data_IF_830467688857
#
_entry.id   IF_830467688857
#
_cell.length_a   1.000
_cell.length_b   1.000
_cell.length_c   1.000
_cell.angle_alpha   90.00
_cell.angle_beta   90.00
_cell.angle_gamma   90.00
#
_symmetry.space_group_name_H-M   'P 1'
#
loop_
_entity.id
_entity.type
_entity.pdbx_description
1 polymer ?
#
# COMPACT_ATOMS: atom_id res chain seq x y z
N UNK A 1 28.21 -70.49 -9.35
CA UNK A 1 29.27 -71.24 -10.16
C UNK A 1 29.62 -69.55 -11.38
N UNK A 2 30.73 -69.41 -10.24
CA UNK A 2 32.38 -68.84 -10.79
C UNK A 2 31.93 -67.42 -11.41
N UNK A 3 32.63 -66.39 -10.08
CA UNK A 3 34.44 -66.34 -10.69
C UNK A 3 34.93 -65.28 -11.67
N UNK A 4 35.54 -64.37 -11.44
CA UNK A 4 36.71 -63.45 -10.65
C UNK A 4 36.72 -62.19 -11.42
N UNK A 5 37.37 -61.32 -10.64
CA UNK A 5 38.34 -60.12 -10.26
C UNK A 5 38.51 -58.96 -11.60
N UNK A 6 38.58 -58.28 -11.07
CA UNK A 6 39.74 -57.15 -12.18
C UNK A 6 39.88 -55.69 -11.82
N UNK A 7 40.85 -55.68 -10.56
CA UNK A 7 41.22 -54.56 -9.80
C UNK A 7 41.68 -53.44 -10.94
N UNK A 8 41.36 -52.02 -11.01
CA UNK A 8 42.16 -50.74 -11.13
C UNK A 8 41.62 -50.04 -10.63
N UNK A 9 42.84 -49.28 -9.99
CA UNK A 9 42.72 -48.02 -9.15
C UNK A 9 43.39 -46.78 -9.85
N UNK A 10 42.34 -45.79 -10.44
CA UNK A 10 43.34 -44.34 -10.75
C UNK A 10 42.21 -43.40 -9.96
N UNK A 11 43.04 -42.69 -9.33
CA UNK A 11 43.06 -41.31 -8.86
C UNK A 11 41.89 -39.90 -8.81
N UNK A 12 41.07 -39.91 -8.30
CA UNK A 12 40.35 -39.41 -8.07
C UNK A 12 41.67 -37.44 -8.26
N UNK A 13 41.04 -36.69 -9.75
CA UNK A 13 41.45 -35.34 -9.36
C UNK A 13 40.58 -34.52 -9.26
N UNK A 14 40.44 -33.72 -8.20
CA UNK A 14 39.61 -33.09 -7.66
C UNK A 14 39.66 -31.48 -8.31
N UNK A 15 38.50 -31.67 -9.39
CA UNK A 15 38.33 -30.48 -10.11
C UNK A 15 37.22 -29.48 -9.14
N UNK A 16 37.47 -28.50 -8.82
CA UNK A 16 36.48 -27.75 -7.71
C UNK A 16 35.84 -26.87 -9.29
N UNK A 17 34.78 -27.18 -8.93
CA UNK A 17 33.74 -26.43 -9.85
C UNK A 17 33.94 -25.13 -9.39
N UNK A 18 34.61 -24.33 -10.36
CA UNK A 18 34.74 -22.57 -10.70
C UNK A 18 33.41 -22.15 -10.99
N UNK A 19 32.36 -22.71 -11.49
CA UNK A 19 31.45 -21.85 -11.94
C UNK A 19 30.55 -21.55 -11.05
N UNK A 20 30.42 -22.30 -9.29
CA UNK A 20 29.21 -21.58 -8.34
C UNK A 20 29.26 -19.95 -8.31
N UNK A 21 30.29 -19.14 -7.53
CA UNK A 21 30.53 -18.10 -8.05
C UNK A 21 30.12 -17.32 -8.57
N UNK A 22 30.17 -17.18 -9.99
CA UNK A 22 29.82 -16.40 -11.15
C UNK A 22 28.11 -16.41 -11.27
N UNK A 23 27.69 -17.71 -11.03
CA UNK A 23 26.09 -18.12 -10.81
C UNK A 23 25.93 -17.66 -10.10
N UNK A 24 26.28 -16.93 -8.70
CA UNK A 24 25.47 -16.54 -7.58
C UNK A 24 25.78 -14.99 -8.06
N UNK A 25 26.78 -14.50 -8.44
CA UNK A 25 27.38 -13.01 -8.69
C UNK A 25 25.62 -12.45 -9.76
N UNK A 26 25.70 -13.23 -10.72
CA UNK A 26 24.71 -13.32 -11.65
C UNK A 26 23.70 -13.05 -11.38
N UNK A 27 22.92 -14.07 -10.60
CA UNK A 27 21.89 -14.03 -10.15
C UNK A 27 21.62 -12.63 -8.76
N UNK A 28 22.62 -12.18 -8.13
CA UNK A 28 22.47 -11.46 -7.13
C UNK A 28 22.59 -9.89 -8.28
N UNK A 29 23.23 -9.71 -9.22
CA UNK A 29 23.20 -8.45 -10.12
C UNK A 29 21.87 -8.23 -10.56
N UNK A 30 21.17 -9.49 -11.18
CA UNK A 30 19.68 -9.83 -11.58
C UNK A 30 18.33 -9.12 -10.71
N UNK A 31 18.82 -9.83 -8.94
CA UNK A 31 18.37 -9.08 -8.33
C UNK A 31 18.36 -7.89 -7.56
N UNK A 32 18.86 -6.94 -8.25
CA UNK A 32 19.27 -5.71 -7.60
C UNK A 32 18.79 -4.99 -9.48
N UNK A 33 18.34 -5.53 -10.06
CA UNK A 33 18.00 -4.45 -11.21
C UNK A 33 17.28 -3.27 -10.57
N UNK A 34 17.38 -2.08 -11.28
CA UNK A 34 17.06 -1.25 -10.54
C UNK A 34 15.17 -0.76 -11.35
N UNK A 35 14.93 -1.92 -12.52
CA UNK A 35 13.65 -2.21 -12.93
C UNK A 35 13.68 -3.41 -13.29
N UNK A 36 12.76 -4.28 -12.78
CA UNK A 36 12.48 -5.70 -12.98
C UNK A 36 11.17 -6.20 -12.47
N UNK A 37 10.73 -7.03 -12.61
CA UNK A 37 9.76 -7.54 -12.06
C UNK A 37 9.89 -7.49 -10.26
N UNK A 38 8.24 -7.42 -9.84
CA UNK A 38 8.36 -6.79 -8.48
C UNK A 38 8.04 -8.25 -7.50
N UNK A 39 7.88 -9.32 -7.76
CA UNK A 39 8.70 -10.44 -6.94
C UNK A 39 10.12 -10.61 -7.38
N UNK A 40 10.70 -10.10 -7.67
CA UNK A 40 12.13 -9.96 -7.74
C UNK A 40 13.16 -9.45 -6.75
N UNK A 41 12.16 -8.46 -6.42
CA UNK A 41 12.47 -7.80 -4.59
C UNK A 41 12.87 -9.06 -3.52
N UNK A 42 13.81 -8.75 -2.62
CA UNK A 42 14.12 -9.86 -1.62
C UNK A 42 12.64 -9.04 -0.50
N UNK A 43 11.96 -10.45 -0.05
CA UNK A 43 10.87 -9.65 0.96
C UNK A 43 11.69 -9.41 2.05
N UNK A 44 12.60 -9.38 2.31
CA UNK A 44 13.94 -8.84 3.81
C UNK A 44 14.23 -7.51 3.43
N UNK A 45 14.48 -7.12 2.47
CA UNK A 45 15.52 -6.06 1.65
C UNK A 45 13.93 -5.23 1.73
N UNK A 46 13.08 -4.96 1.17
CA UNK A 46 11.95 -4.67 1.37
C UNK A 46 11.17 -4.28 2.36
N UNK A 47 11.06 -5.42 3.56
CA UNK A 47 10.95 -5.18 4.28
C UNK A 47 11.33 -4.23 5.80
N UNK A 48 12.96 -4.20 5.65
CA UNK A 48 13.57 -3.18 6.14
C UNK A 48 13.66 -2.13 5.51
N UNK A 49 13.48 -1.66 4.19
CA UNK A 49 12.76 -0.52 3.80
C UNK A 49 11.64 0.07 4.22
N UNK A 50 10.14 -0.88 4.07
CA UNK A 50 9.29 -0.55 4.77
C UNK A 50 9.23 -0.32 6.04
N UNK A 51 10.39 -0.45 7.08
CA UNK A 51 10.36 0.20 8.92
C UNK A 51 11.14 0.96 8.80
N UNK A 52 11.62 1.51 7.53
CA UNK A 52 12.85 2.73 7.47
C UNK A 52 11.92 3.75 6.73
N UNK A 53 10.81 3.82 6.21
CA UNK A 53 10.22 4.69 5.04
C UNK A 53 10.20 6.00 5.78
N UNK A 54 10.38 6.85 4.96
CA UNK A 54 10.41 8.55 5.34
C UNK A 54 8.56 8.83 6.32
N UNK A 55 7.87 7.67 4.99
CA UNK A 55 6.12 8.11 5.30
C UNK A 55 5.67 6.40 5.08
N UNK A 56 4.88 6.31 6.02
CA UNK A 56 4.37 4.98 6.23
C UNK A 56 2.97 5.22 4.88
N UNK A 57 2.93 3.92 4.33
CA UNK A 57 2.21 3.22 2.84
C UNK A 57 1.91 1.47 3.58
N UNK A 58 1.08 1.63 3.89
CA UNK A 58 0.40 0.21 4.40
C UNK A 58 0.24 -0.84 3.24
N UNK A 59 -0.14 0.18 1.74
CA UNK A 59 -0.39 -0.87 0.89
C UNK A 59 0.91 -1.10 0.17
N UNK A 60 1.74 -0.50 0.64
CA UNK A 60 3.05 -0.81 -0.21
C UNK A 60 4.15 -1.83 0.41
N UNK A 61 3.57 -2.56 1.72
CA UNK A 61 4.16 -3.45 2.64
C UNK A 61 4.09 -4.88 1.72
N UNK A 62 5.34 -5.65 2.19
CA UNK A 62 5.40 -6.82 1.40
C UNK A 62 4.17 -7.77 1.47
N UNK A 63 3.95 -8.11 2.12
CA UNK A 63 2.62 -9.22 2.19
C UNK A 63 1.96 -8.53 1.62
N UNK A 64 1.43 -7.31 1.63
CA UNK A 64 0.06 -6.87 0.83
C UNK A 64 0.43 -7.06 -0.62
N UNK A 65 1.46 -6.31 -0.98
CA UNK A 65 1.28 -5.92 -2.28
C UNK A 65 1.79 -6.69 -3.27
N UNK A 66 2.26 -7.76 -2.69
CA UNK A 66 2.84 -9.44 -3.43
C UNK A 66 1.56 -10.26 -3.42
N UNK A 67 0.59 -9.83 -2.58
CA UNK A 67 -0.82 -10.79 -2.54
C UNK A 67 -1.32 -10.04 -3.42
N UNK A 68 -1.48 -8.82 -3.90
CA UNK A 68 -2.32 -7.91 -5.02
C UNK A 68 -1.87 -8.54 -6.15
N UNK A 69 -0.55 -8.10 -5.88
CA UNK A 69 0.28 -8.62 -7.28
C UNK A 69 0.15 -10.28 -8.07
N UNK A 70 0.11 -11.02 -7.13
CA UNK A 70 -0.14 -12.49 -7.45
C UNK A 70 -1.69 -12.93 -7.65
N UNK A 71 -2.36 -11.89 -7.26
CA UNK A 71 -4.11 -12.63 -7.85
C UNK A 71 -5.16 -11.63 -7.89
N UNK A 72 -4.41 -10.67 -7.40
CA UNK A 72 -6.10 -9.73 -7.54
C UNK A 72 -6.50 -8.86 -8.91
N UNK A 73 -7.45 -9.14 -9.10
CA UNK A 73 -8.07 -8.83 -10.40
C UNK A 73 -7.63 -7.74 -11.04
N UNK A 74 -7.09 -7.66 -12.21
CA UNK A 74 -6.41 -6.74 -13.32
C UNK A 74 -5.02 -5.65 -12.96
N UNK A 75 -4.46 -6.74 -11.90
CA UNK A 75 -3.36 -5.64 -11.16
C UNK A 75 -2.60 -7.05 -10.71
N UNK A 76 -2.25 -7.82 -11.41
CA UNK A 76 -0.62 -8.63 -11.56
C UNK A 76 -0.05 -8.40 -12.48
N UNK A 77 1.01 -8.90 -12.22
CA UNK A 77 2.42 -8.48 -13.67
C UNK A 77 2.75 -7.14 -13.19
N UNK A 78 2.85 -6.69 -11.95
CA UNK A 78 3.73 -5.25 -11.70
C UNK A 78 5.57 -5.51 -11.50
N UNK A 79 6.03 -4.40 -12.07
CA UNK A 79 7.26 -3.93 -12.04
C UNK A 79 7.39 -3.11 -10.97
N UNK A 80 8.47 -3.53 -10.27
CA UNK A 80 9.25 -2.71 -9.58
C UNK A 80 10.06 -1.23 -9.91
N UNK A 81 10.35 -0.44 -9.63
CA UNK A 81 11.55 0.66 -9.69
C UNK A 81 12.11 0.71 -8.15
N UNK A 82 13.23 0.20 -8.33
CA UNK A 82 13.84 0.13 -7.02
C UNK A 82 15.36 1.10 -6.95
N UNK A 83 15.94 1.71 -6.10
CA UNK A 83 16.53 2.47 -5.99
C UNK A 83 18.05 1.84 -4.73
N UNK A 84 19.13 1.64 -5.21
CA UNK A 84 20.12 1.09 -4.35
C UNK A 84 20.73 1.50 -3.95
N UNK A 85 21.32 1.62 -2.84
CA UNK A 85 22.92 2.07 -2.43
C UNK A 85 23.88 1.49 -2.13
N UNK A 86 24.98 1.38 -2.65
CA UNK A 86 26.06 0.30 -3.23
C UNK A 86 26.73 0.86 -1.80
N UNK A 87 27.38 -0.31 -1.14
CA UNK A 87 28.33 -0.58 -0.38
C UNK A 87 29.16 0.83 -1.03
N UNK A 88 29.47 1.69 -0.16
CA UNK A 88 30.73 2.88 0.04
C UNK A 88 31.86 1.97 0.37
N UNK A 89 32.76 2.54 -0.86
CA UNK A 89 33.85 1.95 -0.52
C UNK A 89 34.89 2.68 0.36
N UNK A 90 35.39 2.35 1.48
CA UNK A 90 35.96 3.15 2.50
C UNK A 90 36.98 4.09 1.88
N UNK A 91 36.96 5.10 1.96
CA UNK A 91 37.42 5.80 1.39
C UNK A 91 39.01 6.10 1.75
N UNK A 92 39.93 6.32 1.09
CA UNK A 92 41.19 5.99 1.80
C UNK A 92 42.00 4.87 2.41
N UNK A 93 42.08 3.74 1.80
CA UNK A 93 43.30 2.91 1.90
C UNK A 93 44.33 3.30 0.71
N UNK A 94 45.54 3.47 0.71
CA UNK A 94 46.73 3.10 -0.01
C UNK A 94 46.40 1.99 -1.35
N UNK A 95 46.35 2.07 -2.54
CA UNK A 95 46.42 0.40 -3.49
C UNK A 95 47.71 -0.42 -3.13
N UNK A 96 48.05 -0.30 -2.07
CA UNK A 96 49.57 -1.12 -2.05
C UNK A 96 49.41 -2.41 -1.54
N UNK A 97 48.49 -2.59 -0.69
CA UNK A 97 47.70 -3.97 -0.06
C UNK A 97 46.98 -4.79 -0.12
N UNK A 98 46.20 -5.64 -1.53
CA UNK A 98 45.63 -6.33 -1.61
C UNK A 98 46.04 -7.48 -1.64
N UNK A 99 45.20 -8.91 -1.64
CA UNK A 99 43.76 -8.88 -1.66
C UNK A 99 42.85 -9.75 -0.27
N UNK A 100 42.86 -9.23 0.52
CA UNK A 100 41.43 -9.66 1.68
C UNK A 100 40.07 -9.09 1.91
N UNK A 101 39.04 -9.76 1.47
CA UNK A 101 37.78 -10.19 1.26
C UNK A 101 37.52 -8.92 2.75
N UNK A 102 37.58 -7.62 2.10
CA UNK A 102 37.19 -6.63 3.44
C UNK A 102 35.84 -6.94 4.02
N UNK A 103 35.54 -7.59 5.50
CA UNK A 103 34.32 -8.06 5.55
C UNK A 103 33.55 -6.37 6.85
N UNK A 104 34.42 -5.55 6.48
CA UNK A 104 33.73 -4.00 6.21
C UNK A 104 32.95 -3.13 5.53
N UNK A 105 32.95 -3.67 4.42
CA UNK A 105 32.02 -3.36 3.02
C UNK A 105 30.53 -3.59 3.75
N UNK A 106 29.23 -2.81 4.12
CA UNK A 106 28.31 -3.07 4.18
C UNK A 106 27.78 -3.39 2.82
N UNK A 107 26.73 -4.63 2.88
CA UNK A 107 26.14 -4.95 1.71
C UNK A 107 25.21 -3.82 1.17
N UNK A 108 25.08 -3.97 -0.11
CA UNK A 108 24.36 -3.26 -1.05
C UNK A 108 22.81 -2.91 -0.58
N UNK A 109 22.07 -1.91 -0.11
CA UNK A 109 20.59 -1.49 0.71
C UNK A 109 19.66 -0.96 -0.51
N UNK A 110 18.53 -1.72 -0.54
CA UNK A 110 17.49 -1.09 -0.78
C UNK A 110 17.32 0.22 -0.04
N UNK A 111 17.00 1.24 -1.12
CA UNK A 111 16.80 2.64 -0.61
C UNK A 111 15.36 3.18 -0.84
N UNK A 112 15.15 2.78 -1.89
CA UNK A 112 13.67 3.49 -2.72
C UNK A 112 13.02 1.96 -3.60
N UNK A 113 11.49 2.26 -3.12
CA UNK A 113 11.09 0.99 -3.81
C UNK A 113 9.36 1.89 -4.29
N UNK A 114 9.27 1.98 -5.63
CA UNK A 114 7.76 2.24 -6.26
C UNK A 114 7.33 0.96 -7.29
N UNK A 115 6.26 0.04 -6.97
CA UNK A 115 5.60 -0.65 -8.10
C UNK A 115 5.21 0.13 -8.80
N UNK A 116 5.20 -0.42 -10.04
CA UNK A 116 4.81 0.57 -11.20
C UNK A 116 4.42 -0.25 -12.40
N UNK A 117 3.42 0.01 -13.17
CA UNK A 117 3.13 0.08 -14.66
C UNK A 117 3.03 0.65 -15.57
N UNK A 118 3.14 0.31 -17.31
CA UNK A 118 3.07 1.52 -17.84
C UNK A 118 1.99 2.19 -17.89
N UNK A 119 1.77 3.52 -18.37
CA UNK A 119 0.92 4.53 -18.53
C UNK A 119 -0.02 3.82 -19.44
N UNK A 120 -0.16 2.95 -20.32
CA UNK A 120 -0.56 2.08 -21.29
C UNK A 120 -1.87 1.07 -20.28
N UNK A 121 -0.99 0.72 -19.65
CA UNK A 121 -1.66 -0.35 -18.86
C UNK A 121 -2.63 0.46 -17.88
N UNK A 122 -1.81 1.45 -16.73
CA UNK A 122 -2.71 2.10 -15.89
C UNK A 122 -3.55 3.02 -16.76
N UNK A 123 -3.85 3.39 -17.57
CA UNK A 123 -4.76 4.61 -18.35
C UNK A 123 -5.09 4.23 -19.48
N UNK A 124 -4.67 3.55 -20.53
CA UNK A 124 -4.46 3.31 -22.11
C UNK A 124 -4.17 4.46 -22.93
N UNK A 125 -2.81 4.75 -22.47
CA UNK A 125 -2.51 5.79 -23.13
C UNK A 125 -1.02 5.27 -23.39
N UNK A 126 -1.03 5.26 -24.97
CA UNK A 126 0.44 4.93 -25.79
C UNK A 126 1.73 6.08 -25.46
N UNK A 127 1.87 6.17 -24.61
CA UNK A 127 3.02 7.52 -24.25
C UNK A 127 4.13 6.55 -23.01
N UNK A 128 5.08 7.15 -23.32
CA UNK A 128 6.40 6.47 -22.84
C UNK A 128 6.74 7.19 -21.38
N UNK A 129 5.22 6.70 -20.44
CA UNK A 129 5.55 6.81 -19.03
C UNK A 129 5.20 5.38 -18.12
N UNK A 130 5.76 5.38 -16.80
CA UNK A 130 5.49 4.62 -16.05
C UNK A 130 4.27 4.90 -14.90
N UNK A 131 3.56 4.39 -14.69
CA UNK A 131 2.78 4.71 -13.13
C UNK A 131 2.56 3.70 -11.95
N UNK A 132 2.64 4.50 -10.90
CA UNK A 132 2.11 4.04 -9.68
C UNK A 132 1.18 2.84 -10.09
N UNK A 133 1.40 1.11 -9.23
CA UNK A 133 0.90 0.46 -9.72
C UNK A 133 -0.62 0.53 -8.85
N UNK A 134 -1.80 -0.03 -9.29
CA UNK A 134 -3.12 0.09 -8.08
C UNK A 134 -2.98 -0.75 -7.17
N UNK A 135 -2.07 -0.26 -5.68
CA UNK A 135 -2.12 -1.25 -4.60
C UNK A 135 -3.36 -2.45 -4.21
N UNK A 136 -4.56 -2.13 -4.99
CA UNK A 136 -6.13 -2.38 -4.43
C UNK A 136 -6.34 -1.06 -3.39
N UNK A 137 -5.43 -0.71 -2.85
CA UNK A 137 -5.78 0.93 -1.83
C UNK A 137 -5.52 1.96 -2.92
N UNK A 138 -5.90 3.14 -1.94
CA UNK A 138 -5.92 4.63 -2.21
C UNK A 138 -4.46 5.12 -1.96
N UNK A 139 -3.71 4.56 -1.42
CA UNK A 139 -1.87 5.41 -1.19
C UNK A 139 -1.18 4.56 -2.34
N UNK A 140 -0.24 5.06 -3.17
CA UNK A 140 0.22 4.75 -3.94
C UNK A 140 1.85 5.82 -3.37
N UNK A 141 2.22 6.51 -2.18
CA UNK A 141 2.90 7.07 -1.96
C UNK A 141 4.30 6.13 -1.84
N UNK A 142 5.39 6.35 -2.58
CA UNK A 142 6.86 5.44 -2.90
C UNK A 142 7.49 5.11 -1.50
N UNK A 143 7.90 4.20 -1.14
CA UNK A 143 8.84 3.75 0.04
C UNK A 143 10.17 4.63 -0.36
N UNK A 144 11.03 5.50 0.59
CA UNK A 144 12.18 6.28 0.41
C UNK A 144 12.83 6.15 1.61
N UNK A 145 13.69 5.15 1.88
CA UNK A 145 14.65 5.15 3.14
C UNK A 145 14.49 6.82 4.14
N UNK A 146 14.34 7.00 5.13
CA UNK A 146 14.15 8.46 5.62
C UNK A 146 15.69 9.02 5.86
N UNK A 147 16.92 7.84 6.06
CA UNK A 147 18.45 8.72 6.23
C UNK A 147 18.58 9.39 5.02
N UNK A 148 18.12 8.64 3.72
CA UNK A 148 18.67 9.24 2.64
C UNK A 148 17.79 9.21 1.21
N UNK A 149 16.56 9.96 1.70
CA UNK A 149 15.28 9.94 1.07
C UNK A 149 15.54 11.17 -0.21
N UNK A 150 16.32 11.97 -0.60
CA UNK A 150 16.38 12.47 -1.51
C UNK A 150 17.07 11.34 -2.62
N UNK A 151 18.35 11.00 -2.07
CA UNK A 151 19.20 9.58 -2.92
C UNK A 151 18.19 8.64 -3.52
N UNK A 152 17.03 8.40 -2.72
CA UNK A 152 16.37 7.26 -3.16
C UNK A 152 15.51 7.73 -4.40
N UNK A 153 14.93 8.65 -4.02
CA UNK A 153 14.07 9.46 -4.64
C UNK A 153 14.94 9.66 -6.31
N UNK A 154 16.12 10.37 -6.44
CA UNK A 154 17.17 10.17 -7.42
C UNK A 154 17.36 8.96 -8.09
N UNK A 155 17.62 7.91 -7.05
CA UNK A 155 18.11 6.42 -8.01
C UNK A 155 16.62 6.45 -8.51
N UNK A 156 15.06 6.19 -7.95
CA UNK A 156 13.70 5.76 -8.36
C UNK A 156 13.89 6.43 -9.58
N UNK A 157 13.99 8.43 -10.14
CA UNK A 157 13.79 8.75 -11.60
C UNK A 157 14.78 7.94 -12.21
N UNK A 158 16.07 7.83 -11.44
CA UNK A 158 17.35 7.59 -13.06
C UNK A 158 16.78 6.48 -13.37
N UNK A 159 16.48 5.42 -12.83
CA UNK A 159 15.76 3.78 -13.08
C UNK A 159 14.79 3.63 -13.98
N UNK A 160 13.93 4.65 -13.32
CA UNK A 160 12.25 5.22 -14.46
C UNK A 160 13.30 5.48 -15.61
N UNK A 161 13.94 6.85 -16.10
CA UNK A 161 14.61 7.69 -17.46
C UNK A 161 15.34 5.95 -17.88
N UNK A 162 16.07 4.97 -17.01
CA UNK A 162 16.75 4.16 -18.16
C UNK A 162 15.89 2.51 -18.67
N UNK A 163 14.66 2.48 -18.13
CA UNK A 163 13.68 2.55 -18.33
C UNK A 163 12.59 2.92 -19.62
N UNK A 164 13.78 3.99 -20.15
CA UNK A 164 12.83 4.62 -21.42
C UNK A 164 11.79 5.76 -21.05
N UNK A 165 10.98 5.63 -19.63
CA UNK A 165 10.15 6.50 -19.21
C UNK A 165 10.59 7.99 -19.40
N UNK A 166 9.50 9.05 -19.74
CA UNK A 166 9.78 10.77 -19.74
C UNK A 166 9.01 11.13 -18.52
N UNK A 167 8.37 10.35 -18.01
CA UNK A 167 7.35 11.07 -16.95
C UNK A 167 7.44 9.55 -16.02
N UNK A 168 7.27 9.54 -14.39
CA UNK A 168 6.02 8.92 -13.36
C UNK A 168 4.98 9.45 -12.92
N UNK A 169 3.90 8.94 -12.85
CA UNK A 169 2.55 9.54 -12.64
C UNK A 169 2.32 8.63 -11.57
N UNK A 170 2.32 9.31 -10.52
CA UNK A 170 2.23 8.91 -9.33
C UNK A 170 0.54 9.32 -9.11
N UNK A 171 -0.21 8.61 -8.78
CA UNK A 171 -1.53 8.52 -8.42
C UNK A 171 -1.65 8.57 -6.42
N UNK A 172 -2.40 8.87 -6.63
CA UNK A 172 -3.33 9.17 -4.91
C UNK A 172 -2.48 9.13 -3.94
N UNK A 173 -0.95 10.17 -4.54
CA UNK A 173 -0.37 10.33 -2.87
C UNK A 173 -0.67 11.63 -2.26
N UNK A 174 0.09 11.21 -1.11
CA UNK A 174 0.26 12.19 0.21
C UNK A 174 0.94 13.73 -0.45
N UNK A 175 0.49 14.71 -0.84
CA UNK A 175 1.12 15.86 -1.81
C UNK A 175 1.67 16.14 -0.88
N UNK A 176 1.44 16.49 0.70
CA UNK A 176 2.02 17.65 1.37
C UNK A 176 3.05 16.54 2.49
N UNK A 177 3.35 15.02 2.22
CA UNK A 177 4.05 14.15 2.56
C UNK A 177 5.24 14.46 2.68
N UNK A 178 6.13 13.38 3.74
CA UNK A 178 7.67 13.47 3.35
C UNK A 178 8.09 12.83 2.46
N UNK A 179 7.45 12.31 1.46
CA UNK A 179 8.73 11.58 0.03
C UNK A 179 8.24 12.62 -0.58
N UNK A 180 6.98 12.77 -1.03
CA UNK A 180 6.75 14.17 -1.96
C UNK A 180 7.50 15.20 -1.88
N UNK A 181 7.71 15.52 -0.42
CA UNK A 181 9.25 16.32 -0.48
C UNK A 181 10.36 16.22 -0.72
N UNK A 182 10.36 14.62 -0.50
CA UNK A 182 12.05 14.48 -1.20
C UNK A 182 12.33 14.09 -2.50
N UNK A 183 10.75 14.01 -3.16
CA UNK A 183 10.69 13.98 -4.66
C UNK A 183 11.27 15.53 -5.43
N UNK A 184 10.37 16.24 -4.62
CA UNK A 184 10.59 17.63 -4.93
C UNK A 184 11.74 18.47 -4.91
N UNK A 185 12.35 17.70 -3.61
CA UNK A 185 13.53 18.03 -3.47
C UNK A 185 14.81 17.70 -4.74
N UNK A 186 14.25 16.53 -4.55
CA UNK A 186 15.30 16.16 -5.89
C UNK A 186 15.53 16.27 -6.99
N UNK A 187 13.75 16.96 -8.30
CA UNK A 187 13.55 17.27 -8.62
C UNK A 187 14.16 18.63 -8.80
N UNK A 188 14.11 19.63 -8.34
CA UNK A 188 14.46 20.97 -8.37
C UNK A 188 16.16 21.09 -8.71
N UNK A 189 16.90 20.34 -8.15
CA UNK A 189 18.21 19.93 -8.10
C UNK A 189 18.59 19.94 -10.10
N UNK A 190 17.56 19.05 -10.94
CA UNK A 190 17.52 19.21 -12.34
C UNK A 190 16.51 20.62 -12.84
N UNK A 191 16.55 21.35 -12.11
CA UNK A 191 15.52 22.43 -12.52
C UNK A 191 14.40 21.73 -12.87
N UNK A 192 13.82 20.88 -12.20
CA UNK A 192 12.25 20.23 -12.72
C UNK A 192 11.18 20.78 -11.23
N UNK A 193 10.33 20.14 -11.68
CA UNK A 193 8.88 20.80 -10.82
C UNK A 193 7.96 19.57 -10.48
N UNK A 194 7.50 18.95 -9.88
CA UNK A 194 5.98 17.71 -9.60
C UNK A 194 4.51 18.77 -10.53
N UNK A 195 4.31 18.03 -11.77
CA UNK A 195 2.75 18.98 -11.71
C UNK A 195 1.92 18.01 -11.78
N UNK A 196 1.11 19.03 -10.28
CA UNK A 196 -0.21 18.12 -9.86
C UNK A 196 -1.33 18.18 -10.84
N UNK A 197 -1.73 17.48 -11.20
CA UNK A 197 -3.22 16.73 -12.00
C UNK A 197 -4.31 17.04 -11.50
N UNK A 198 -4.77 17.00 -10.54
CA UNK A 198 -5.94 16.83 -9.45
C UNK A 198 -5.62 16.72 -7.89
N UNK A 199 -6.02 17.14 -7.02
CA UNK A 199 -5.80 16.46 -5.77
C UNK A 199 -7.11 16.74 -5.03
N UNK A 200 -7.47 16.12 -3.48
CA UNK A 200 -9.02 16.17 -2.79
C UNK A 200 -8.25 16.13 -1.23
N UNK A 201 -9.23 16.74 -0.35
CA UNK A 201 -9.13 16.30 1.17
C UNK A 201 -9.54 14.98 1.56
N UNK A 202 -9.18 14.00 1.87
CA UNK A 202 -9.48 12.88 2.92
C UNK A 202 -9.73 13.13 4.24
N UNK A 203 -10.91 12.34 4.90
CA UNK A 203 -10.63 12.76 6.18
C UNK A 203 -9.11 11.46 7.03
N UNK A 204 -8.71 12.19 8.17
CA UNK A 204 -7.82 11.56 8.74
C UNK A 204 -8.20 11.73 10.15
N UNK A 205 -7.65 10.82 11.93
CA UNK A 205 -7.80 11.05 12.65
C UNK A 205 -6.09 11.18 13.09
N UNK A 206 -6.33 12.33 14.36
CA UNK A 206 -5.44 12.27 14.93
C UNK A 206 -5.43 11.53 16.24
N UNK A 207 -4.13 10.52 16.53
CA UNK A 207 -4.59 9.39 17.14
C UNK A 207 -4.08 9.83 18.59
N UNK A 208 -3.68 10.53 18.51
CA UNK A 208 -2.88 11.61 19.56
C UNK A 208 -3.47 11.91 20.79
N UNK A 209 -4.70 12.13 20.44
CA UNK A 209 -5.57 12.88 21.06
C UNK A 209 -6.52 12.17 21.34
N UNK A 210 -7.20 12.37 22.94
CA UNK A 210 -8.24 11.86 23.53
C UNK A 210 -9.53 11.13 22.73
N UNK A 211 -9.70 10.41 22.45
CA UNK A 211 -11.50 9.50 21.60
C UNK A 211 -12.12 10.43 21.71
N UNK A 212 -12.65 10.72 23.27
CA UNK A 212 -14.20 11.59 23.36
C UNK A 212 -14.04 12.96 22.91
N UNK A 213 -12.72 13.53 23.39
CA UNK A 213 -12.54 15.13 22.82
C UNK A 213 -12.92 14.82 21.71
N UNK A 214 -12.14 14.03 20.88
CA UNK A 214 -12.04 14.08 19.05
C UNK A 214 -13.71 13.98 18.31
N UNK A 215 -14.21 12.49 19.03
CA UNK A 215 -15.93 13.13 18.95
C UNK A 215 -16.61 13.40 19.57
N UNK A 216 -16.79 14.38 20.20
CA UNK A 216 -17.53 15.74 20.79
C UNK A 216 -17.00 16.68 19.97
N UNK A 217 -15.49 17.05 19.55
CA UNK A 217 -15.52 18.32 18.43
C UNK A 217 -16.38 17.98 17.13
N UNK A 218 -16.05 16.63 16.86
CA UNK A 218 -16.63 16.47 15.67
C UNK A 218 -18.32 16.20 15.26
N UNK A 219 -18.99 15.21 16.54
CA UNK A 219 -20.28 15.49 16.65
C UNK A 219 -20.83 16.21 17.43
N UNK A 220 -22.37 16.68 17.20
CA UNK A 220 -22.82 17.18 17.89
C UNK A 220 -23.01 16.24 19.40
N UNK A 221 -23.31 17.40 20.39
CA UNK A 221 -24.31 16.61 21.53
C UNK A 221 -25.46 15.66 20.92
N UNK A 222 -26.07 16.21 20.14
CA UNK A 222 -27.54 15.64 19.92
C UNK A 222 -27.48 14.67 19.07
N UNK A 223 -26.32 14.47 17.97
CA UNK A 223 -26.15 12.96 17.03
C UNK A 223 -25.17 12.23 18.25
N UNK A 224 -24.53 12.37 19.00
CA UNK A 224 -23.78 11.55 19.87
C UNK A 224 -24.93 10.96 20.60
N UNK A 225 -25.81 11.80 21.54
CA UNK A 225 -27.55 11.17 21.94
C UNK A 225 -27.99 10.47 21.35
N UNK A 226 -27.81 10.46 20.08
CA UNK A 226 -28.86 9.83 18.78
C UNK A 226 -28.74 8.35 18.63
N UNK A 227 -26.72 8.30 18.76
CA UNK A 227 -25.99 7.17 17.71
C UNK A 227 -26.08 6.33 19.37
N UNK A 228 -26.13 7.00 20.95
CA UNK A 228 -26.06 5.98 22.17
C UNK A 228 -27.23 5.47 22.13
N UNK A 229 -28.52 6.11 21.90
CA UNK A 229 -30.27 5.42 21.88
C UNK A 229 -29.92 4.38 20.63
N UNK A 230 -29.77 4.47 19.27
CA UNK A 230 -29.43 3.29 18.45
C UNK A 230 -28.38 2.53 18.63
N UNK A 231 -27.22 2.34 19.77
CA UNK A 231 -26.70 1.48 20.43
C UNK A 231 -27.48 0.47 21.73
N UNK A 232 -28.29 1.53 22.33
CA UNK A 232 -28.92 0.79 23.31
C UNK A 232 -29.98 -0.06 22.56
N UNK A 233 -30.74 0.33 21.92
CA UNK A 233 -31.76 -0.24 21.78
C UNK A 233 -31.62 -1.73 20.51
N UNK A 234 -30.32 -0.88 19.93
CA UNK A 234 -29.54 -2.31 19.73
C UNK A 234 -29.28 -3.71 20.17
N UNK A 235 -28.66 -3.44 20.99
CA UNK A 235 -28.25 -4.19 22.64
C UNK A 235 -29.51 -4.61 23.09
N UNK A 236 -30.43 -4.05 23.28
CA UNK A 236 -32.12 -4.34 23.81
C UNK A 236 -32.90 -5.77 22.83
N UNK A 237 -32.57 -5.04 21.63
CA UNK A 237 -33.63 -5.88 20.49
C UNK A 237 -32.69 -6.93 19.91
N UNK A 238 -31.52 -7.04 19.91
CA UNK A 238 -30.78 -8.27 19.62
C UNK A 238 -29.08 -8.66 20.72
N UNK A 239 -29.35 -8.08 21.69
CA UNK A 239 -28.69 -8.26 22.58
C UNK A 239 -26.85 -7.71 23.31
N UNK A 240 -26.38 -7.50 24.05
CA UNK A 240 -25.05 -6.65 24.38
C UNK A 240 -24.03 -6.31 23.15
N UNK A 241 -24.29 -5.10 22.78
CA UNK A 241 -23.52 -4.56 21.86
C UNK A 241 -21.50 -4.99 22.32
N UNK A 242 -20.97 -5.26 21.10
CA UNK A 242 -19.72 -5.64 21.62
C UNK A 242 -18.95 -5.17 20.37
N UNK A 243 -17.39 -4.51 21.27
CA UNK A 243 -16.30 -4.44 20.18
C UNK A 243 -15.17 -5.31 20.02
N UNK A 244 -14.67 -5.77 18.91
CA UNK A 244 -13.62 -7.07 19.52
C UNK A 244 -12.41 -6.49 18.16
N UNK A 245 -10.95 -6.71 18.02
CA UNK A 245 -9.95 -6.59 17.27
C UNK A 245 -9.13 -7.70 17.11
N UNK A 246 -9.67 -8.63 15.93
CA UNK A 246 -8.88 -9.57 15.57
C UNK A 246 -7.05 -9.18 15.16
N UNK A 247 -6.16 -9.97 16.06
CA UNK A 247 -4.76 -9.24 15.70
C UNK A 247 -3.74 -10.38 15.70
N UNK A 248 -3.91 -11.47 15.82
CA UNK A 248 -3.10 -13.00 15.58
C UNK A 248 -3.95 -13.53 14.09
N UNK A 249 -2.91 -14.23 13.56
CA UNK A 249 -2.52 -14.89 12.26
C UNK A 249 -4.53 -15.48 12.72
N UNK A 250 -4.75 -16.38 13.36
CA UNK A 250 -6.04 -17.33 13.33
C UNK A 250 -7.09 -16.64 13.45
N UNK A 251 -7.12 -15.88 14.68
CA UNK A 251 -8.21 -14.60 14.59
C UNK A 251 -8.57 -13.83 13.24
N UNK A 252 -7.78 -13.04 12.66
CA UNK A 252 -7.57 -12.51 11.20
C UNK A 252 -7.89 -13.47 10.44
N UNK A 253 -7.58 -14.48 10.54
CA UNK A 253 -8.07 -16.17 9.50
C UNK A 253 -9.38 -15.74 9.54
N UNK A 254 -10.09 -15.99 10.94
CA UNK A 254 -11.47 -16.23 10.64
C UNK A 254 -12.42 -14.74 10.81
N UNK A 255 -11.73 -13.77 11.41
CA UNK A 255 -12.48 -12.56 11.45
C UNK A 255 -12.36 -12.02 9.47
N UNK A 256 -11.43 -12.33 8.87
CA UNK A 256 -11.82 -12.04 7.44
C UNK A 256 -12.87 -12.37 6.99
N UNK A 257 -13.36 -13.95 7.29
CA UNK A 257 -14.77 -14.10 6.41
C UNK A 257 -15.85 -13.37 6.85
N UNK A 258 -15.74 -13.75 8.07
CA UNK A 258 -16.55 -12.07 8.76
C UNK A 258 -16.76 -11.12 7.97
N UNK A 259 -15.88 -10.38 7.44
CA UNK A 259 -15.72 -9.34 7.00
C UNK A 259 -16.42 -9.43 5.47
N UNK A 260 -15.87 -10.83 4.74
CA UNK A 260 -15.91 -10.85 3.74
C UNK A 260 -17.64 -11.32 3.26
N UNK A 261 -18.62 -11.77 4.37
CA UNK A 261 -19.63 -12.14 4.52
C UNK A 261 -20.46 -11.15 4.98
N UNK A 262 -20.43 -10.00 5.61
CA UNK A 262 -20.64 -8.73 5.78
C UNK A 262 -20.71 -7.94 4.46
N UNK A 263 -18.92 -7.67 3.88
CA UNK A 263 -19.21 -6.94 3.02
C UNK A 263 -20.09 -7.15 1.32
N UNK A 264 -20.19 -8.74 1.26
CA UNK A 264 -21.04 -9.27 0.24
C UNK A 264 -22.53 -9.55 0.34
N UNK A 265 -23.26 -8.75 1.65
CA UNK A 265 -24.42 -9.01 2.10
C UNK A 265 -25.29 -7.66 1.85
N UNK A 266 -24.14 -6.69 1.06
CA UNK A 266 -24.89 -5.37 0.56
C UNK A 266 -25.05 -5.25 -0.85
N UNK A 267 -25.25 -3.62 -0.37
CA UNK A 267 -25.22 -3.38 -2.37
C UNK A 267 -24.21 -3.60 -3.04
N UNK A 268 -22.51 -3.84 -2.61
CA UNK A 268 -21.16 -4.15 -3.41
C UNK A 268 -22.30 -5.72 -3.61
N UNK A 269 -22.29 -6.70 -3.05
CA UNK A 269 -22.80 -7.65 -3.49
C UNK A 269 -23.99 -7.90 -4.65
N UNK A 270 -24.95 -6.73 -4.10
CA UNK A 270 -25.66 -6.66 -5.29
C UNK A 270 -25.20 -6.53 -6.87
N UNK A 271 -24.10 -5.44 -6.56
CA UNK A 271 -23.63 -4.85 -7.76
C UNK A 271 -22.38 -5.82 -8.57
N UNK A 272 -21.99 -7.11 -7.85
CA UNK A 272 -21.12 -7.90 -8.52
C UNK A 272 -19.37 -7.44 -8.14
N UNK A 273 -19.30 -6.39 -7.00
CA UNK A 273 -18.26 -5.37 -6.72
C UNK A 273 -17.77 -5.64 -5.15
N UNK A 274 -18.40 -7.04 -4.41
CA UNK A 274 -18.15 -7.39 -3.22
C UNK A 274 -16.40 -8.60 -3.49
N UNK A 275 -15.78 -8.33 -2.79
CA UNK A 275 -14.42 -9.13 -2.98
C UNK A 275 -14.68 -10.24 -2.89
N UNK A 276 -15.34 -10.90 -2.08
CA UNK A 276 -15.83 -12.71 -2.78
C UNK A 276 -16.25 -12.55 -3.51
N UNK A 277 -16.37 -12.07 -4.86
CA UNK A 277 -17.60 -12.60 -5.84
C UNK A 277 -16.21 -12.94 -7.35
N UNK A 278 -15.05 -12.54 -6.96
CA UNK A 278 -14.04 -12.39 -8.27
C UNK A 278 -12.69 -13.51 -6.83
N UNK A 279 -12.54 -14.39 -8.02
CA UNK A 279 -11.57 -15.64 -6.57
C UNK A 279 -10.30 -15.09 -6.64
N UNK A 280 -9.87 -14.45 -7.73
CA UNK A 280 -8.74 -13.44 -7.55
C UNK A 280 -8.36 -12.48 -6.34
N UNK A 281 -9.63 -12.03 -6.43
CA UNK A 281 -9.97 -10.51 -5.23
C UNK A 281 -10.00 -11.11 -3.72
N UNK A 282 -10.82 -12.75 -3.81
CA UNK A 282 -10.85 -13.74 -2.63
C UNK A 282 -9.18 -14.10 -1.98
N UNK A 283 -8.77 -14.04 -2.96
CA UNK A 283 -7.20 -14.77 -2.40
C UNK A 283 -6.20 -13.91 -2.45
N UNK A 284 -6.48 -12.61 -2.79
CA UNK A 284 -5.74 -11.54 -2.73
C UNK A 284 -6.08 -11.10 -0.84
N UNK A 285 -7.07 -10.92 -0.63
CA UNK A 285 -7.40 -10.60 0.71
C UNK A 285 -7.08 -11.17 1.61
N UNK A 286 -7.32 -12.70 1.69
CA UNK A 286 -6.70 -13.42 2.28
C UNK A 286 -5.73 -13.67 2.92
N UNK A 287 -4.58 -13.63 1.12
CA UNK A 287 -3.19 -13.68 1.70
C UNK A 287 -2.51 -12.39 2.75
N UNK A 288 -3.08 -11.67 1.91
CA UNK A 288 -2.51 -10.34 2.26
C UNK A 288 -2.98 -10.08 4.23
N UNK A 289 -4.21 -10.54 3.98
CA UNK A 289 -4.60 -9.86 6.00
C UNK A 289 -3.89 -10.99 6.50
N UNK A 290 -3.45 -12.41 6.12
CA UNK A 290 -2.50 -13.20 6.64
C UNK A 290 -1.48 -13.15 6.86
N UNK A 291 -0.40 -12.61 5.83
CA UNK A 291 0.67 -12.13 5.89
C UNK A 291 1.27 -10.90 6.57
N UNK A 292 0.61 -10.05 6.87
CA UNK A 292 0.82 -8.88 7.40
C UNK A 292 -0.08 -9.01 9.02
N UNK A 293 -1.03 -10.01 9.81
CA UNK A 293 -1.13 -10.43 10.56
C UNK A 293 0.01 -10.95 11.32
N UNK A 294 1.30 -11.59 10.36
CA UNK A 294 2.07 -12.71 10.82
C UNK A 294 2.97 -11.65 11.54
N UNK A 295 2.99 -10.52 11.30
CA UNK A 295 4.01 -8.87 11.26
C UNK A 295 3.00 -7.92 12.24
N UNK A 296 2.09 -8.40 13.31
CA UNK A 296 1.62 -7.56 13.58
C UNK A 296 0.99 -5.89 12.82
N UNK A 297 0.65 -6.17 11.88
CA UNK A 297 0.49 -4.85 10.48
C UNK A 297 -0.94 -5.11 9.63
N UNK A 298 -1.97 -5.92 10.59
CA UNK A 298 -3.06 -6.17 10.23
C UNK A 298 -3.95 -6.43 11.33
N UNK A 299 -5.08 -5.54 11.44
CA UNK A 299 -6.26 -6.00 12.39
C UNK A 299 -7.83 -6.04 11.92
N UNK A 300 -8.63 -6.84 12.46
CA UNK A 300 -9.73 -7.03 11.59
C UNK A 300 -10.92 -6.90 13.12
N UNK A 301 -11.49 -5.77 12.73
CA UNK A 301 -11.85 -5.17 13.68
C UNK A 301 -13.68 -5.26 13.69
N UNK A 302 -14.48 -5.99 14.07
CA UNK A 302 -16.14 -6.35 14.62
C UNK A 302 -16.75 -5.84 15.49
N UNK A 303 -17.74 -5.29 15.05
CA UNK A 303 -19.10 -5.39 16.10
C UNK A 303 -20.06 -6.25 16.49
N UNK A 304 -20.42 -6.31 17.47
CA UNK A 304 -21.64 -7.54 17.30
C UNK A 304 -22.45 -7.08 17.94
N UNK A 305 -24.05 -7.32 17.71
CA UNK A 305 -25.26 -7.68 18.46
C UNK A 305 -25.38 -9.00 19.24
N UNK A 306 -25.13 -9.02 20.66
CA UNK A 306 -25.04 -11.05 21.44
C UNK A 306 -23.94 -11.60 20.30
N UNK A 307 -24.55 -12.41 19.77
CA UNK A 307 -23.50 -13.50 18.83
C UNK A 307 -23.96 -13.00 17.12
N UNK A 308 -24.25 -12.09 17.19
CA UNK A 308 -23.88 -11.53 15.54
C UNK A 308 -23.46 -10.35 14.95
N UNK A 309 -22.44 -10.74 14.00
CA UNK A 309 -21.37 -9.68 13.54
C UNK A 309 -22.78 -8.53 13.26
N UNK A 310 -22.86 -7.24 12.87
CA UNK A 310 -23.06 -6.44 12.54
C UNK A 310 -21.91 -5.17 11.41
N UNK A 311 -20.85 -5.24 11.59
CA UNK A 311 -20.10 -4.63 11.13
C UNK A 311 -18.74 -5.50 11.10
N UNK A 312 -17.60 -5.16 10.28
CA UNK A 312 -16.68 -5.43 10.41
C UNK A 312 -15.63 -4.98 9.04
N UNK A 313 -14.51 -4.54 9.64
CA UNK A 313 -13.52 -3.48 8.87
C UNK A 313 -12.01 -4.14 9.17
N UNK A 314 -11.38 -3.89 8.19
CA UNK A 314 -9.80 -4.36 7.98
C UNK A 314 -9.36 -3.24 8.04
N UNK A 315 -8.24 -3.04 8.96
CA UNK A 315 -7.41 -1.54 9.11
C UNK A 315 -6.00 -2.15 8.97
N UNK A 316 -4.78 -1.58 8.26
CA UNK A 316 -3.72 -2.08 8.02
C UNK A 316 -2.58 -1.08 9.01
N UNK A 317 -1.77 -1.61 9.57
CA UNK A 317 -0.72 -0.81 10.53
C UNK A 317 0.68 -0.35 9.60
N UNK A 318 1.19 0.53 9.35
CA UNK A 318 2.66 0.76 9.04
C UNK A 318 2.99 2.10 9.89
N UNK A 319 4.12 1.24 10.56
CA UNK A 319 4.69 2.42 11.44
C UNK A 319 3.73 3.12 12.16
N UNK A 320 3.68 4.16 12.56
CA UNK A 320 2.69 5.30 13.65
C UNK A 320 1.27 5.46 12.57
N UNK A 321 1.20 4.79 11.56
CA UNK A 321 -0.08 5.30 10.75
C UNK A 321 -1.23 3.56 11.03
N UNK A 322 -2.33 4.25 10.80
CA UNK A 322 -2.84 3.03 10.05
C UNK A 322 -4.06 3.69 9.19
N UNK A 323 -4.71 2.20 8.70
CA UNK A 323 -5.25 2.53 7.13
C UNK A 323 -6.57 1.97 7.54
N UNK A 324 -7.48 2.45 7.45
CA UNK A 324 -8.80 2.25 7.53
C UNK A 324 -9.17 1.54 5.98
N UNK A 325 -9.16 0.41 5.35
CA UNK A 325 -9.36 -0.33 4.13
C UNK A 325 -10.65 0.02 4.03
N UNK A 326 -11.54 -1.38 4.39
CA UNK A 326 -12.68 -1.19 3.83
C UNK A 326 -13.82 -1.45 4.90
N UNK A 327 -14.49 -1.58 4.89
CA UNK A 327 -15.67 -1.64 6.12
C UNK A 327 -17.01 -2.57 5.32
N UNK A 328 -17.43 -3.21 6.04
CA UNK A 328 -18.83 -4.63 5.51
C UNK A 328 -19.94 -4.16 6.80
N UNK A 329 -21.20 -3.93 6.23
CA UNK A 329 -22.11 -4.13 7.37
C UNK A 329 -23.25 -5.35 6.74
N UNK A 330 -24.28 -5.40 7.83
CA UNK A 330 -25.28 -6.27 7.83
C UNK A 330 -26.29 -5.09 7.92
N UNK A 331 -26.96 -5.17 6.11
CA UNK A 331 -27.61 -4.00 6.00
C UNK A 331 -29.17 -4.10 7.12
N UNK A 332 -29.23 -5.53 7.04
CA UNK A 332 -30.45 -5.91 7.94
C UNK A 332 -30.78 -4.76 9.45
N UNK A 333 -29.68 -4.39 9.47
CA UNK A 333 -29.21 -3.26 11.02
C UNK A 333 -29.05 -1.98 11.05
N UNK A 334 -29.46 -1.78 9.72
CA UNK A 334 -29.14 0.08 8.56
C UNK A 334 -29.75 0.97 9.50
N UNK A 335 -31.13 0.79 10.88
CA UNK A 335 -31.43 1.35 11.33
C UNK A 335 -30.49 1.76 12.27
N UNK A 336 -29.89 1.11 13.00
CA UNK A 336 -28.74 1.15 14.42
C UNK A 336 -27.19 1.71 13.71
N UNK A 337 -27.57 1.90 12.40
CA UNK A 337 -26.40 2.48 11.46
C UNK A 337 -24.59 2.00 12.40
N UNK A 338 -24.58 0.45 12.14
CA UNK A 338 -23.86 -0.15 12.50
C UNK A 338 -21.98 -0.55 11.74
N UNK A 339 -21.97 0.81 10.93
CA UNK A 339 -20.55 0.94 10.41
C UNK A 339 -20.42 2.40 10.79
N UNK A 340 -21.36 3.71 11.43
CA UNK A 340 -20.85 4.33 12.50
C UNK A 340 -20.79 4.17 13.48
N UNK A 341 -21.37 2.85 14.91
CA UNK A 341 -20.99 2.31 15.96
C UNK A 341 -19.65 1.87 15.47
N UNK A 342 -19.26 1.09 14.75
CA UNK A 342 -18.35 0.36 14.87
C UNK A 342 -16.86 1.40 14.33
N UNK A 343 -17.45 2.48 13.64
CA UNK A 343 -16.26 3.80 13.36
C UNK A 343 -15.69 4.76 14.78
N UNK A 344 -17.06 4.74 15.27
CA UNK A 344 -16.78 5.29 16.64
C UNK A 344 -15.68 4.31 17.86
N UNK A 345 -16.29 3.06 17.87
CA UNK A 345 -15.32 2.15 18.68
C UNK A 345 -13.85 2.12 18.18
N UNK A 346 -13.69 1.85 16.74
CA UNK A 346 -12.07 2.36 16.41
C UNK A 346 -11.80 3.49 16.82
N UNK A 347 -11.96 4.33 16.32
CA UNK A 347 -11.79 5.73 16.99
C UNK A 347 -11.04 5.62 18.43
N UNK A 348 -11.84 4.93 18.99
CA UNK A 348 -11.24 5.07 20.94
C UNK A 348 -10.41 4.25 20.69
N UNK A 349 -10.22 3.07 20.32
CA UNK A 349 -9.53 1.77 20.13
C UNK A 349 -8.36 2.43 19.32
N UNK A 350 -8.04 3.17 18.46
CA UNK A 350 -6.68 3.88 17.63
C UNK A 350 -6.44 4.73 18.47
N UNK A 351 -6.92 5.75 19.10
CA UNK A 351 -6.64 6.54 19.91
C UNK A 351 -6.10 5.87 21.50
N UNK A 352 -6.40 4.63 21.88
CA UNK A 352 -5.63 4.61 22.99
C UNK A 352 -4.57 3.37 22.63
N UNK A 353 -3.69 3.47 21.54
CA UNK A 353 -2.91 2.78 21.13
C UNK A 353 -1.54 4.05 20.85
N UNK A 354 -0.58 4.11 21.90
CA UNK A 354 0.65 4.66 22.26
C UNK A 354 0.91 5.06 20.93
N UNK A 355 1.28 3.63 19.90
CA UNK A 355 2.36 3.67 19.13
C UNK A 355 1.56 4.96 18.12
N UNK A 356 0.03 4.77 17.56
CA UNK A 356 -0.19 5.12 16.49
C UNK A 356 -0.09 6.64 16.77
N UNK A 357 -0.03 7.66 15.83
CA UNK A 357 0.36 8.96 15.60
C UNK A 357 -1.42 9.35 14.83
N UNK A 358 -1.63 8.75 13.51
CA UNK A 358 -2.40 9.20 13.28
C UNK A 358 -3.48 7.86 12.39
N UNK A 359 -4.48 8.30 11.77
CA UNK A 359 -5.19 7.14 11.11
C UNK A 359 -5.76 7.85 9.97
N UNK A 360 -5.41 7.13 8.55
CA UNK A 360 -5.87 7.34 6.63
C UNK A 360 -7.29 6.75 7.25
N UNK A 361 -8.33 7.26 6.47
CA UNK A 361 -9.59 7.06 6.41
C UNK A 361 -9.72 6.06 5.01
N UNK A 362 -8.66 6.57 3.94
CA UNK A 362 -8.64 5.56 2.50
C UNK A 362 -9.75 6.36 1.81
N UNK A 363 -11.21 6.81 2.47
CA UNK A 363 -11.83 6.93 1.97
C UNK A 363 -12.18 7.94 0.82
N UNK A 364 -12.77 8.18 0.32
CA UNK A 364 -13.17 9.33 -1.08
C UNK A 364 -13.71 10.52 -0.38
N UNK A 365 -13.39 11.81 -1.25
CA UNK A 365 -12.92 13.14 -0.82
C UNK A 365 -14.17 13.50 0.41
N UNK A 366 -15.52 13.00 -0.23
CA UNK A 366 -17.01 13.71 0.47
C UNK A 366 -17.64 12.53 1.33
N UNK A 367 -17.07 11.60 1.37
CA UNK A 367 -17.73 9.75 2.21
C UNK A 367 -18.36 10.63 3.38
N UNK A 368 -19.60 10.47 3.69
CA UNK A 368 -20.55 10.89 4.21
C UNK A 368 -20.74 10.22 5.42
N UNK A 369 -19.97 8.86 6.35
CA UNK A 369 -19.82 8.70 7.31
C UNK A 369 -18.53 8.97 7.86
N UNK A 370 -17.15 8.86 7.49
CA UNK A 370 -16.17 9.26 8.09
C UNK A 370 -15.73 11.08 8.35
N UNK A 371 -16.14 11.37 6.87
CA UNK A 371 -15.86 12.72 7.13
C UNK A 371 -16.19 13.53 8.52
N UNK A 372 -17.85 13.48 8.96
CA UNK A 372 -18.26 14.09 9.73
C UNK A 372 -17.29 13.39 11.30
N UNK A 373 -16.81 12.08 11.49
CA UNK A 373 -16.35 11.66 12.46
C UNK A 373 -14.97 12.03 12.18
N UNK A 374 -13.65 11.78 11.37
CA UNK A 374 -12.30 12.05 11.30
C UNK A 374 -12.17 13.41 10.71
N UNK A 375 -11.95 14.52 11.10
CA UNK A 375 -12.44 15.93 11.17
C UNK A 375 -10.77 16.87 10.32
N UNK A 376 -9.83 15.65 10.85
CA UNK A 376 -8.39 16.23 10.21
C UNK A 376 -8.98 15.63 8.61
N UNK A 377 -7.04 16.22 7.85
CA UNK A 377 -7.93 16.21 6.37
C UNK A 377 -5.98 16.35 5.55
N UNK A 378 -6.27 14.82 4.85
CA UNK A 378 -4.93 14.45 4.24
C UNK A 378 -5.03 15.04 2.91
N UNK A 379 -4.20 15.91 2.14
CA UNK A 379 -4.30 16.35 0.75
C UNK A 379 -3.19 15.14 0.23
N UNK A 380 -4.37 14.59 -0.77
CA UNK A 380 -3.79 13.78 -1.58
C UNK A 380 -4.36 13.95 -3.51
N UNK A 381 -3.45 13.35 -4.42
CA UNK A 381 -3.39 13.90 -5.43
C UNK A 381 -2.74 12.71 -6.35
N UNK A 382 -2.99 13.43 -7.84
CA UNK A 382 -2.19 12.36 -8.73
C UNK A 382 -1.34 13.59 -9.41
N UNK A 383 0.20 12.69 -9.30
CA UNK A 383 1.27 13.98 -9.85
C UNK A 383 2.09 13.37 -11.01
N UNK A 384 2.39 14.25 -11.96
CA UNK A 384 3.57 13.82 -12.51
C UNK A 384 4.63 14.20 -12.16
N UNK A 385 5.56 13.35 -12.19
CA UNK A 385 7.16 13.73 -12.07
C UNK A 385 7.97 13.69 -13.28
N UNK A 386 7.81 14.83 -13.98
CA UNK A 386 8.68 14.96 -14.82
C UNK A 386 10.14 14.07 -14.96
N UNK A 387 11.04 13.94 -16.31
CA UNK A 387 11.75 12.81 -15.78
C UNK A 387 13.07 13.50 -16.79
N UNK A 388 12.55 14.41 -17.46
CA UNK A 388 13.80 15.18 -19.01
C UNK A 388 12.87 16.86 -18.66
N UNK A 389 14.28 17.37 -18.64
CA UNK A 389 13.97 19.33 -18.99
C UNK A 389 13.15 19.53 -20.00
N UNK A 390 11.98 20.51 -20.36
CA UNK A 390 11.22 21.05 -21.81
C UNK A 390 11.26 19.82 -22.65
N UNK A 391 10.64 18.65 -21.81
CA UNK A 391 10.14 17.80 -22.79
C UNK A 391 9.07 17.85 -23.18
N UNK A 392 8.51 17.57 -24.95
CA UNK A 392 7.07 17.60 -25.31
C UNK A 392 6.04 16.13 -24.99
N UNK A 393 7.31 15.35 -24.40
CA UNK A 393 5.95 13.92 -24.22
C UNK A 393 5.43 14.35 -23.05
N UNK A 394 5.92 15.22 -21.75
CA UNK A 394 5.32 15.08 -20.68
C UNK A 394 3.87 16.40 -20.99
N UNK A 395 4.68 16.89 -21.44
CA UNK A 395 3.09 17.77 -22.52
C UNK A 395 1.97 17.06 -22.24
N UNK A 396 2.60 16.26 -23.61
CA UNK A 396 1.04 15.18 -24.21
C UNK A 396 0.68 14.39 -23.06
N UNK A 397 1.27 13.70 -22.39
CA UNK A 397 0.92 12.71 -20.68
C UNK A 397 0.27 13.95 -20.07
N UNK A 398 0.33 14.86 -19.66
CA UNK A 398 -0.20 15.97 -18.93
C UNK A 398 -1.61 16.04 -19.84
N UNK A 399 -1.59 16.44 -20.97
CA UNK A 399 -3.09 16.45 -21.87
C UNK A 399 -3.73 15.24 -21.59
N UNK A 400 -3.01 14.44 -22.14
CA UNK A 400 -4.15 13.21 -22.16
C UNK A 400 -4.80 12.32 -20.71
N UNK A 401 -3.94 12.98 -19.62
CA UNK A 401 -4.55 12.38 -18.53
C UNK A 401 -5.38 13.71 -18.46
N UNK A 402 -4.82 14.63 -18.60
CA UNK A 402 -6.33 15.76 -18.40
C UNK A 402 -7.87 15.51 -18.90
N UNK A 403 -7.56 15.02 -20.15
CA UNK A 403 -8.10 15.05 -20.92
C UNK A 403 -9.28 13.80 -20.22
N UNK A 404 -8.69 12.55 -20.37
CA UNK A 404 -9.27 11.18 -19.24
C UNK A 404 -9.92 11.54 -18.26
N UNK A 405 -9.41 11.92 -17.02
CA UNK A 405 -9.96 13.33 -16.23
C UNK A 405 -11.46 13.95 -16.85
N UNK A 406 -11.19 14.91 -17.54
CA UNK A 406 -12.59 15.58 -18.24
C UNK A 406 -13.58 14.57 -18.47
N UNK A 407 -13.55 13.46 -19.11
CA UNK A 407 -14.17 12.68 -20.06
C UNK A 407 -14.79 11.77 -18.85
N UNK A 408 -14.12 11.18 -17.78
CA UNK A 408 -14.49 10.33 -16.73
C UNK A 408 -15.92 11.08 -15.96
N UNK A 409 -15.40 12.44 -15.50
CA UNK A 409 -16.01 13.37 -14.83
C UNK A 409 -17.67 13.78 -15.34
N UNK A 410 -16.93 13.61 -16.84
CA UNK A 410 -18.42 14.16 -18.12
C UNK A 410 -19.48 12.97 -17.95
N UNK A 411 -19.11 11.57 -17.64
CA UNK A 411 -19.80 10.20 -17.77
C UNK A 411 -20.15 10.32 -16.77
N UNK A 412 -19.25 10.42 -15.58
CA UNK A 412 -20.16 10.54 -14.13
C UNK A 412 -21.65 10.75 -14.13
N UNK A 413 -20.99 12.75 -14.39
CA UNK A 413 -22.08 13.60 -14.32
C UNK A 413 -23.10 13.01 -15.11
N UNK A 414 -23.29 12.85 -16.18
CA UNK A 414 -24.59 11.95 -17.14
C UNK A 414 -25.06 10.74 -16.23
N UNK A 415 -24.38 10.10 -16.09
CA UNK A 415 -25.05 8.66 -15.28
C UNK A 415 -25.82 9.22 -14.11
N UNK A 416 -25.51 10.07 -13.55
CA UNK A 416 -26.10 11.00 -12.29
C UNK A 416 -27.26 11.68 -12.73
N UNK A 417 -27.35 12.25 -14.14
CA UNK A 417 -28.63 13.40 -14.53
C UNK A 417 -29.76 11.95 -14.98
N UNK A 418 -29.29 10.78 -15.53
CA UNK A 418 -30.11 9.76 -16.03
C UNK A 418 -30.75 8.58 -14.88
N UNK A 419 -30.03 8.83 -13.59
CA UNK A 419 -30.73 7.95 -12.86
C UNK A 419 -32.22 8.80 -12.38
N UNK A 420 -33.47 8.33 -12.58
CA UNK A 420 -34.58 8.85 -11.64
C UNK A 420 -34.24 9.17 -10.48
N UNK A 421 -34.56 9.96 -9.48
CA UNK A 421 -34.65 10.48 -8.40
C UNK A 421 -35.63 9.10 -7.63
N UNK A 422 -34.74 8.62 -6.66
CA UNK A 422 -35.79 7.46 -5.68
C UNK A 422 -36.05 7.96 -4.57
#
# INVERSE_FOLDING_TARGET
>A
MAEIDGLSRRSADGGADKRAPALAVSAQNSQRAGFAALTSILVEEWRTLAERAIEPNGYYLPAWELAVNASAHGRTGVSALSAWRDASPNKLVPIELAPSEDPTSEPARLIGLLPVVSLWRACKIPLPALASASPYGTLCTPLLDRDVAEEAAKGLMREARKAGAHALVLRDVSLNGAAMKALTLALRQDGLQPIILHSHLRACLDARREADDVLRDALSAKKLKELRRQRNRLAEEHGAVRFAAARTVDEVARAVEVFLALEASGWKGERGTALRQDTGDLSFIRSATRGLAETGQCEIVTLHAGQTPVAAAVVLRHQDRAFYFKLGIDERFAKFSPGVQLTLDLTRHLCADAVLATADSTASADHPMINPIWRGRLKIGDVIIPLRRNDPVVSAIRAALTARHRLREWARAAVHRLRPAK
#
